data_IF_406081736888
#
_entry.id   IF_406081736888
#
_cell.length_a   1.000
_cell.length_b   1.000
_cell.length_c   1.000
_cell.angle_alpha   90.00
_cell.angle_beta   90.00
_cell.angle_gamma   90.00
#
_symmetry.space_group_name_H-M   'P 1'
#
loop_
_entity.id
_entity.type
_entity.pdbx_description
1 polymer ?
#
# COMPACT_ATOMS: atom_id res chain seq x y z
N UNK A 1 -57.77 20.99 8.73
CA UNK A 1 -56.20 20.39 7.75
C UNK A 1 -55.27 21.32 9.22
N UNK A 2 -54.76 20.12 9.14
CA UNK A 2 -53.26 20.46 10.49
C UNK A 2 -52.03 20.70 9.51
N UNK A 3 -51.46 21.86 9.68
CA UNK A 3 -50.02 21.90 9.07
C UNK A 3 -49.12 21.34 10.05
N UNK A 4 -48.40 20.15 9.52
CA UNK A 4 -47.07 19.97 10.05
C UNK A 4 -45.80 20.44 9.85
N UNK A 5 -45.56 21.30 10.81
CA UNK A 5 -44.09 22.08 10.16
C UNK A 5 -43.24 20.50 10.63
N UNK A 6 -41.95 20.71 9.43
CA UNK A 6 -40.62 19.53 9.37
C UNK A 6 -39.47 20.73 10.06
N UNK A 7 -39.16 20.15 11.08
CA UNK A 7 -38.25 21.01 11.67
C UNK A 7 -37.19 19.85 11.00
N UNK A 8 -36.06 20.43 10.56
CA UNK A 8 -34.82 20.33 9.85
C UNK A 8 -33.86 20.06 10.88
N UNK A 9 -32.85 19.51 11.94
CA UNK A 9 -32.47 18.95 12.51
C UNK A 9 -30.79 19.13 11.72
N UNK A 10 -29.83 19.53 12.02
CA UNK A 10 -28.58 20.00 11.38
C UNK A 10 -27.59 18.58 11.95
N UNK A 11 -27.37 18.08 10.94
CA UNK A 11 -26.20 16.45 10.87
C UNK A 11 -25.09 17.15 11.23
N UNK A 12 -24.78 17.40 12.81
CA UNK A 12 -23.41 17.58 13.23
C UNK A 12 -22.52 16.87 12.81
N UNK A 13 -21.32 16.79 11.87
CA UNK A 13 -20.47 15.87 11.68
C UNK A 13 -19.20 16.20 12.60
N UNK A 14 -19.41 15.37 13.93
CA UNK A 14 -18.50 15.75 14.66
C UNK A 14 -17.20 14.85 14.18
N UNK A 15 -15.76 15.76 14.07
CA UNK A 15 -14.38 15.23 13.75
C UNK A 15 -13.48 14.24 14.95
N UNK A 16 -13.93 13.27 14.04
CA UNK A 16 -12.73 12.02 14.37
C UNK A 16 -11.84 12.40 14.13
N UNK A 17 -11.13 12.93 15.49
CA UNK A 17 -9.70 13.08 15.65
C UNK A 17 -8.81 11.96 15.83
N UNK A 18 -8.32 11.34 14.77
CA UNK A 18 -6.89 10.61 15.13
C UNK A 18 -6.24 11.56 15.60
N UNK A 19 -5.23 10.89 16.48
CA UNK A 19 -4.48 11.86 17.42
C UNK A 19 -3.26 11.43 16.67
N UNK A 20 -3.21 12.23 15.53
CA UNK A 20 -1.98 12.52 14.92
C UNK A 20 -0.55 13.13 15.70
N UNK A 21 -0.20 12.26 16.28
CA UNK A 21 1.07 12.73 17.24
C UNK A 21 1.94 13.28 16.55
N UNK A 22 2.04 14.81 16.55
CA UNK A 22 2.99 15.31 15.96
C UNK A 22 4.00 15.67 16.32
N UNK A 23 4.92 14.33 16.47
CA UNK A 23 6.37 14.12 17.00
C UNK A 23 7.29 14.80 16.07
N UNK A 24 8.00 15.92 16.78
CA UNK A 24 9.57 16.67 15.61
C UNK A 24 10.38 16.11 15.78
N UNK A 25 9.91 14.66 15.58
CA UNK A 25 11.25 13.57 15.15
C UNK A 25 11.32 13.48 13.64
N UNK A 26 12.56 13.21 13.30
CA UNK A 26 12.40 13.02 11.65
C UNK A 26 12.25 11.58 11.19
N UNK A 27 11.19 10.80 12.13
CA UNK A 27 10.47 9.68 12.13
C UNK A 27 9.25 8.85 12.57
N UNK A 28 8.45 8.27 12.25
CA UNK A 28 7.29 8.44 12.44
C UNK A 28 7.05 7.54 13.75
N UNK A 29 5.54 7.61 14.44
CA UNK A 29 5.68 6.76 15.54
C UNK A 29 4.86 5.17 15.25
N UNK A 30 5.70 4.78 15.52
CA UNK A 30 4.85 2.85 15.26
C UNK A 30 3.42 2.93 15.70
N UNK A 31 2.57 1.86 15.44
CA UNK A 31 1.29 1.58 15.43
C UNK A 31 1.30 0.35 16.14
N UNK A 32 1.98 -0.20 16.86
CA UNK A 32 2.13 -1.51 17.62
C UNK A 32 1.37 -1.88 18.72
N UNK A 33 1.88 -0.60 19.67
CA UNK A 33 1.18 -0.35 21.25
C UNK A 33 -0.07 0.26 20.95
N UNK A 34 -0.71 0.64 19.94
CA UNK A 34 -1.59 1.61 20.00
C UNK A 34 -2.44 0.86 20.96
N UNK A 35 -3.30 2.17 21.84
CA UNK A 35 -4.56 1.58 22.69
C UNK A 35 -5.38 1.20 22.10
N UNK A 36 -6.65 0.09 22.74
CA UNK A 36 -7.47 -0.01 22.12
C UNK A 36 -8.40 1.31 22.14
N UNK A 37 -9.06 1.43 20.66
CA UNK A 37 -9.88 2.72 20.69
C UNK A 37 -10.92 2.76 21.72
N UNK A 38 -11.22 3.64 22.95
CA UNK A 38 -11.93 3.96 23.35
C UNK A 38 -13.40 3.90 22.37
N UNK A 39 -14.46 2.84 23.09
CA UNK A 39 -15.39 3.02 22.51
C UNK A 39 -16.46 3.97 22.89
N UNK A 40 -16.16 4.82 22.49
CA UNK A 40 -17.74 6.24 22.50
C UNK A 40 -18.53 4.85 21.47
N UNK A 41 -19.63 4.81 21.96
CA UNK A 41 -20.99 4.14 20.88
C UNK A 41 -20.70 4.79 19.49
N UNK A 42 -19.89 4.56 18.78
CA UNK A 42 -19.96 4.42 17.56
C UNK A 42 -21.27 3.88 16.68
N UNK A 43 -22.78 4.76 17.17
CA UNK A 43 -23.98 4.33 16.36
C UNK A 43 -23.03 3.68 15.19
N UNK A 44 -23.53 2.33 15.10
CA UNK A 44 -23.52 0.77 13.87
C UNK A 44 -24.22 1.43 13.16
N UNK A 45 -24.10 2.34 12.01
CA UNK A 45 -25.11 2.65 10.94
C UNK A 45 -25.11 1.05 10.46
N UNK A 46 -26.32 0.62 9.85
CA UNK A 46 -26.27 -0.36 9.45
C UNK A 46 -26.12 -0.41 8.03
N UNK A 47 -25.23 -1.23 6.93
CA UNK A 47 -25.17 -0.96 5.62
C UNK A 47 -23.10 -0.04 5.22
N UNK A 48 -22.91 0.19 6.63
CA UNK A 48 -21.26 1.27 6.36
C UNK A 48 -20.41 -0.28 5.37
N UNK A 49 -20.40 -1.23 5.97
CA UNK A 49 -19.62 -2.25 5.59
C UNK A 49 -19.54 -2.25 4.13
N UNK A 50 -21.00 -2.66 3.85
CA UNK A 50 -21.48 -3.02 2.27
C UNK A 50 -21.19 -1.39 1.17
N UNK A 51 -21.30 -0.21 2.10
CA UNK A 51 -20.87 0.86 1.61
C UNK A 51 -19.62 1.19 0.90
N UNK A 52 -18.88 0.89 2.13
CA UNK A 52 -17.41 1.05 2.10
C UNK A 52 -16.88 0.04 0.50
N UNK A 53 -17.64 -1.32 0.63
CA UNK A 53 -17.25 -2.35 -0.74
C UNK A 53 -17.69 -1.91 -1.59
N UNK A 54 -18.90 -1.01 -1.67
CA UNK A 54 -19.33 -0.39 -3.28
C UNK A 54 -18.65 0.70 -3.44
N UNK A 55 -17.73 1.61 -2.74
CA UNK A 55 -17.23 2.89 -3.36
C UNK A 55 -15.38 1.99 -3.51
N UNK A 56 -15.43 1.16 -2.73
CA UNK A 56 -13.86 0.36 -3.25
C UNK A 56 -13.99 -0.12 -4.52
N UNK A 57 -15.22 -0.88 -5.18
CA UNK A 57 -15.31 -1.40 -6.15
C UNK A 57 -15.06 -0.18 -7.66
N UNK A 58 -15.38 1.23 -7.28
CA UNK A 58 -15.35 2.36 -7.78
C UNK A 58 -14.03 3.36 -7.33
N UNK A 59 -13.07 2.44 -6.98
CA UNK A 59 -11.55 3.19 -6.47
C UNK A 59 -11.12 4.10 -7.85
N UNK A 60 -11.09 3.93 -9.01
CA UNK A 60 -10.92 5.00 -10.08
C UNK A 60 -11.01 6.04 -10.01
N UNK A 61 -12.46 6.37 -9.17
CA UNK A 61 -12.53 7.92 -9.18
C UNK A 61 -11.70 8.13 -7.03
N UNK A 62 -11.28 8.85 -7.26
CA UNK A 62 -10.46 9.13 -5.79
C UNK A 62 -11.67 9.76 -4.47
N UNK A 63 -12.63 10.12 -4.82
CA UNK A 63 -13.46 10.45 -4.15
C UNK A 63 -14.28 9.36 -3.72
N UNK A 64 -14.24 8.21 -4.20
CA UNK A 64 -15.24 6.89 -4.14
C UNK A 64 -14.16 5.97 -3.23
N UNK A 65 -12.91 6.01 -3.76
CA UNK A 65 -11.60 6.00 -2.74
C UNK A 65 -11.44 5.97 -1.31
N UNK A 66 -11.61 7.54 -0.95
CA UNK A 66 -11.66 8.39 -0.34
C UNK A 66 -13.09 8.13 0.67
N UNK A 67 -13.70 7.97 0.53
CA UNK A 67 -15.17 7.76 0.81
C UNK A 67 -15.16 6.04 1.20
N UNK A 68 -14.41 5.22 1.00
CA UNK A 68 -14.13 3.95 1.18
C UNK A 68 -13.40 3.77 2.70
N UNK A 69 -12.15 4.12 2.07
CA UNK A 69 -10.98 4.62 3.49
C UNK A 69 -12.04 5.03 4.78
N UNK A 70 -12.74 6.32 4.87
CA UNK A 70 -13.42 6.91 5.75
C UNK A 70 -14.10 5.85 6.27
N UNK A 71 -14.89 5.53 5.50
CA UNK A 71 -15.94 4.31 5.87
C UNK A 71 -14.85 3.17 6.78
N UNK A 72 -13.51 2.44 5.94
CA UNK A 72 -13.31 1.47 6.92
C UNK A 72 -12.52 2.08 7.96
N UNK A 73 -11.80 3.23 8.23
CA UNK A 73 -11.54 3.60 9.33
C UNK A 73 -12.62 4.09 10.74
N UNK A 74 -13.68 4.15 10.04
CA UNK A 74 -14.89 4.17 11.40
C UNK A 74 -15.29 2.90 11.94
N UNK A 75 -15.39 1.28 10.67
CA UNK A 75 -15.35 0.58 11.19
C UNK A 75 -13.89 -0.16 12.25
N UNK A 76 -12.59 0.11 11.35
CA UNK A 76 -11.66 -0.73 12.11
C UNK A 76 -11.44 0.14 13.74
N UNK A 77 -12.07 1.70 13.76
CA UNK A 77 -12.19 1.84 15.24
C UNK A 77 -12.98 2.00 16.06
N UNK A 78 -14.03 1.16 15.91
CA UNK A 78 -14.88 0.04 16.32
C UNK A 78 -15.01 -0.97 16.49
N UNK A 79 -14.04 -2.07 15.54
CA UNK A 79 -13.44 -3.20 16.08
C UNK A 79 -11.89 -2.96 15.51
N UNK A 80 -11.21 -2.55 16.70
CA UNK A 80 -9.81 -2.27 16.28
C UNK A 80 -9.03 -3.27 16.58
N UNK A 81 -9.59 -4.99 16.70
CA UNK A 81 -8.98 -6.47 16.76
C UNK A 81 -9.51 -6.68 15.67
N UNK A 82 -9.99 -6.32 14.61
CA UNK A 82 -10.11 -6.68 12.92
C UNK A 82 -9.05 -6.46 11.98
N UNK A 83 -7.90 -7.40 12.26
CA UNK A 83 -6.61 -7.70 11.54
C UNK A 83 -6.96 -7.09 10.14
N UNK A 84 -7.87 -8.24 9.36
CA UNK A 84 -8.32 -7.79 7.90
C UNK A 84 -8.73 -6.72 7.79
N UNK A 85 -9.42 -5.79 8.14
CA UNK A 85 -9.97 -4.29 8.32
C UNK A 85 -8.78 -3.67 7.87
N UNK A 86 -7.74 -3.67 8.70
CA UNK A 86 -6.57 -3.50 8.83
C UNK A 86 -5.45 -3.12 7.65
N UNK A 87 -5.33 -4.85 7.20
CA UNK A 87 -5.04 -5.06 6.06
C UNK A 87 -5.61 -4.62 4.89
N UNK A 88 -7.01 -4.30 4.80
CA UNK A 88 -7.71 -3.63 3.49
C UNK A 88 -7.35 -2.17 3.87
N UNK A 89 -7.52 -1.66 4.80
CA UNK A 89 -6.78 -0.21 5.15
C UNK A 89 -5.36 0.36 4.45
N UNK A 90 -4.77 -0.63 5.35
CA UNK A 90 -3.19 -0.56 4.60
C UNK A 90 -2.98 -0.58 3.02
N UNK A 91 -3.57 -1.32 2.30
CA UNK A 91 -3.86 -1.79 0.68
C UNK A 91 -4.62 -0.27 0.05
N UNK A 92 -5.54 0.24 0.95
CA UNK A 92 -6.27 1.19 0.09
C UNK A 92 -5.45 2.93 0.34
N UNK A 93 -4.95 2.67 1.25
CA UNK A 93 -4.08 4.08 1.25
C UNK A 93 -3.00 3.90 0.09
N UNK A 94 -2.38 2.57 -0.18
CA UNK A 94 -1.35 2.79 -0.85
C UNK A 94 -1.74 3.08 -1.99
N UNK A 95 -2.91 2.07 -2.74
CA UNK A 95 -3.41 2.47 -3.81
C UNK A 95 -3.92 4.48 -4.28
N UNK A 96 -4.24 4.61 -3.07
CA UNK A 96 -4.40 6.47 -2.91
C UNK A 96 -3.33 6.97 -3.19
N UNK A 97 -2.25 6.74 -2.01
CA UNK A 97 -0.39 7.45 -2.75
C UNK A 97 -0.47 7.15 -4.10
N UNK A 98 -0.12 5.82 -4.79
CA UNK A 98 0.18 5.44 -5.64
C UNK A 98 -0.39 5.79 -7.33
N UNK A 99 -1.73 5.71 -6.93
CA UNK A 99 -2.69 5.78 -8.23
C UNK A 99 -3.40 7.46 -8.27
N UNK A 100 -3.53 8.27 -6.99
CA UNK A 100 -4.49 9.41 -7.29
C UNK A 100 -3.56 10.59 -6.76
N UNK A 101 -2.41 10.50 -6.06
CA UNK A 101 -1.55 11.16 -5.55
C UNK A 101 -0.06 11.31 -6.39
N UNK A 102 0.25 10.49 -7.32
CA UNK A 102 1.54 10.54 -7.48
C UNK A 102 1.84 11.33 -8.85
N UNK A 103 1.35 12.65 -8.67
CA UNK A 103 1.64 13.83 -9.51
C UNK A 103 2.01 14.72 -8.84
N UNK A 104 2.63 14.91 -7.62
CA UNK A 104 2.57 15.60 -6.73
C UNK A 104 3.21 14.81 -5.64
N UNK A 105 4.87 13.93 -6.09
CA UNK A 105 5.66 13.33 -5.11
C UNK A 105 6.28 14.01 -3.77
N UNK A 106 6.13 13.61 -2.84
CA UNK A 106 6.77 14.75 -1.69
C UNK A 106 6.26 15.61 -1.01
N UNK A 107 4.38 15.47 -1.64
CA UNK A 107 3.54 16.70 -0.95
C UNK A 107 3.44 15.56 0.24
N UNK A 108 2.76 16.59 1.33
CA UNK A 108 1.77 15.91 2.54
C UNK A 108 0.93 15.08 2.44
N UNK A 109 -0.19 15.31 1.33
CA UNK A 109 -1.13 14.27 0.97
C UNK A 109 -0.44 13.01 0.96
N UNK A 110 1.02 13.24 -0.14
CA UNK A 110 0.82 11.69 -0.75
C UNK A 110 1.83 11.00 0.31
N UNK A 111 3.10 11.86 1.43
CA UNK A 111 3.38 10.95 2.22
C UNK A 111 2.86 10.44 3.30
N UNK A 112 1.71 11.53 3.70
CA UNK A 112 0.66 11.30 4.56
C UNK A 112 -0.35 9.74 4.05
N UNK A 113 -0.39 9.84 3.04
CA UNK A 113 -1.41 8.58 2.86
C UNK A 113 -0.41 7.24 3.00
N UNK A 114 1.01 7.19 2.38
CA UNK A 114 1.51 5.69 3.33
C UNK A 114 2.03 5.78 3.85
N UNK A 115 2.28 6.76 5.18
CA UNK A 115 2.12 6.88 6.67
C UNK A 115 1.31 6.37 6.82
N UNK A 116 -0.17 6.86 7.00
CA UNK A 116 -1.41 5.89 7.52
C UNK A 116 -1.42 4.55 6.98
N UNK A 117 -1.50 4.26 5.40
CA UNK A 117 -0.93 2.96 5.16
C UNK A 117 0.21 2.05 5.88
N UNK A 118 1.24 2.50 6.28
CA UNK A 118 2.32 1.67 6.91
C UNK A 118 1.41 1.80 8.52
N UNK A 119 0.99 2.42 9.29
CA UNK A 119 0.31 2.59 9.76
C UNK A 119 -0.65 0.95 10.27
N UNK A 120 -1.70 1.39 9.54
CA UNK A 120 -2.75 0.47 9.53
C UNK A 120 -2.17 -0.86 9.18
N UNK A 121 -1.20 -1.46 8.89
CA UNK A 121 -0.51 -3.03 8.62
C UNK A 121 0.45 -3.01 9.79
N UNK A 122 1.04 -2.06 10.45
CA UNK A 122 1.28 -2.41 11.68
C UNK A 122 0.59 -2.68 12.65
N UNK A 123 -0.90 -2.13 12.39
CA UNK A 123 -2.13 -2.41 13.44
C UNK A 123 -2.60 -3.84 12.95
N UNK A 124 -2.83 -4.08 12.22
CA UNK A 124 -3.19 -5.35 11.57
C UNK A 124 -2.47 -6.75 11.88
N UNK A 125 -0.66 -6.50 11.73
CA UNK A 125 0.46 -7.02 12.08
C UNK A 125 0.16 -7.89 13.69
N UNK A 126 0.26 -6.20 14.30
CA UNK A 126 -0.05 -5.99 15.60
C UNK A 126 -1.03 -7.29 16.38
N UNK A 127 -2.24 -7.27 15.92
CA UNK A 127 -4.00 -7.48 16.14
C UNK A 127 -3.59 -9.04 15.58
N UNK A 128 -3.21 -9.49 14.61
CA UNK A 128 -3.52 -10.94 14.01
C UNK A 128 -2.17 -12.31 14.49
N UNK A 129 -1.21 -11.24 15.20
CA UNK A 129 -0.16 -11.89 16.02
C UNK A 129 0.40 -11.81 17.14
N UNK A 130 -0.17 -12.01 18.30
CA UNK A 130 0.62 -11.71 19.29
C UNK A 130 1.93 -11.76 19.87
N UNK A 131 2.43 -12.95 19.37
CA UNK A 131 4.15 -13.52 19.37
C UNK A 131 4.62 -12.37 19.00
N UNK A 132 4.35 -11.57 17.34
CA UNK A 132 4.78 -11.00 16.94
C UNK A 132 4.75 -9.42 17.74
N UNK A 133 3.94 -9.01 18.05
CA UNK A 133 3.05 -7.98 18.93
C UNK A 133 4.49 -7.98 20.38
N UNK A 134 4.26 -9.33 20.78
CA UNK A 134 5.44 -9.04 22.35
C UNK A 134 6.83 -8.94 22.12
N UNK A 135 6.91 -9.40 21.29
CA UNK A 135 9.00 -9.51 20.56
C UNK A 135 9.39 -7.81 20.61
N UNK A 136 8.16 -7.33 19.16
CA UNK A 136 8.70 -5.78 18.69
C UNK A 136 8.48 -4.88 19.79
N UNK A 137 7.48 -4.99 20.88
CA UNK A 137 7.18 -4.68 21.98
C UNK A 137 8.30 -4.81 23.04
N UNK A 138 9.05 -5.96 23.34
CA UNK A 138 10.32 -5.83 23.61
C UNK A 138 11.54 -5.37 23.41
N UNK A 139 11.41 -4.73 22.28
CA UNK A 139 12.62 -4.25 21.45
C UNK A 139 13.36 -4.80 20.52
N UNK A 140 12.71 -6.35 20.22
CA UNK A 140 12.84 -6.58 19.22
C UNK A 140 12.90 -6.09 17.91
N UNK A 141 13.80 -6.30 16.47
CA UNK A 141 14.32 -5.90 15.31
C UNK A 141 12.83 -6.26 14.90
N UNK A 142 11.85 -5.60 14.21
CA UNK A 142 10.90 -5.94 13.76
C UNK A 142 11.39 -7.36 12.43
N UNK A 143 12.42 -6.94 11.62
CA UNK A 143 12.93 -8.01 10.74
C UNK A 143 13.18 -9.20 11.42
N UNK A 144 13.44 -9.23 12.92
CA UNK A 144 13.74 -10.70 13.24
C UNK A 144 12.83 -11.12 13.81
N UNK A 145 11.79 -10.21 14.57
CA UNK A 145 10.19 -10.47 15.10
C UNK A 145 9.38 -11.11 14.45
N UNK A 146 9.79 -10.97 12.72
CA UNK A 146 8.50 -11.26 11.80
C UNK A 146 9.01 -12.64 11.34
N UNK A 147 9.50 -13.52 12.02
CA UNK A 147 10.20 -14.60 11.68
C UNK A 147 8.84 -15.70 12.15
N UNK A 148 8.21 -15.00 13.23
CA UNK A 148 6.71 -16.00 13.94
C UNK A 148 5.50 -16.04 13.22
N UNK A 149 5.75 -14.96 12.32
CA UNK A 149 4.47 -14.13 11.37
C UNK A 149 4.07 -15.46 10.62
N UNK A 150 2.92 -15.74 10.46
CA UNK A 150 2.50 -16.91 9.76
C UNK A 150 1.38 -16.31 8.36
N UNK A 151 0.92 -17.08 7.61
CA UNK A 151 0.16 -16.63 6.41
C UNK A 151 -0.91 -15.78 6.62
N UNK A 152 -1.33 -15.82 7.69
CA UNK A 152 -2.72 -15.46 8.47
C UNK A 152 -2.44 -13.67 8.41
N UNK A 153 -1.33 -13.10 8.65
CA UNK A 153 -1.13 -11.69 8.46
C UNK A 153 -0.40 -11.74 6.92
N UNK A 154 -0.19 -12.06 6.45
CA UNK A 154 0.61 -12.12 4.87
C UNK A 154 -0.35 -10.73 4.77
N UNK A 155 -1.82 -10.63 4.19
CA UNK A 155 -1.81 -9.50 3.54
C UNK A 155 -1.36 -7.79 4.53
N UNK A 156 -1.89 -7.63 5.84
CA UNK A 156 -0.96 -6.69 6.19
C UNK A 156 0.30 -6.62 6.62
N UNK A 157 1.06 -7.53 6.72
CA UNK A 157 2.54 -7.70 6.38
C UNK A 157 3.02 -7.00 5.05
N UNK A 158 2.52 -7.45 4.07
CA UNK A 158 3.04 -7.08 3.08
C UNK A 158 2.73 -5.65 2.51
N UNK A 159 1.80 -5.33 2.76
CA UNK A 159 1.10 -3.67 2.62
C UNK A 159 1.69 -3.02 3.70
N UNK A 160 2.25 -3.21 4.50
CA UNK A 160 2.44 -2.40 5.93
C UNK A 160 4.42 -2.09 5.02
N UNK A 161 4.89 -3.36 5.07
CA UNK A 161 6.01 -3.06 3.88
C UNK A 161 6.44 -1.93 2.64
N UNK A 162 5.43 -2.36 1.89
CA UNK A 162 5.58 -2.06 0.54
C UNK A 162 5.21 0.03 0.92
N UNK A 163 4.40 0.23 1.85
CA UNK A 163 3.92 1.64 2.33
C UNK A 163 5.20 2.48 2.86
N UNK A 164 5.78 1.46 3.42
CA UNK A 164 7.04 1.94 4.53
C UNK A 164 7.79 2.34 2.84
N UNK A 165 8.13 0.95 1.87
CA UNK A 165 9.19 1.30 1.33
C UNK A 165 9.13 2.55 -0.02
N UNK A 166 7.81 2.82 0.25
CA UNK A 166 7.68 3.96 -0.70
C UNK A 166 7.73 5.56 -0.35
N UNK A 167 7.23 5.66 1.27
CA UNK A 167 7.40 6.39 2.07
C UNK A 167 9.08 7.28 1.97
N UNK A 168 9.52 6.03 2.54
CA UNK A 168 11.36 6.52 2.96
C UNK A 168 11.76 6.78 1.78
N UNK A 169 11.81 5.52 0.56
CA UNK A 169 11.78 6.68 -0.96
C UNK A 169 11.71 8.33 -1.12
N UNK A 170 10.39 8.71 -0.77
CA UNK A 170 9.78 9.68 -1.49
C UNK A 170 10.65 11.04 -0.17
N UNK A 171 10.81 10.36 1.54
CA UNK A 171 11.25 11.65 2.67
C UNK A 171 12.64 11.63 2.13
N UNK A 172 13.55 10.61 1.43
CA UNK A 172 14.93 10.59 1.23
C UNK A 172 15.47 10.18 1.65
N UNK A 173 17.09 9.98 1.62
CA UNK A 173 17.78 8.78 1.35
C UNK A 173 18.36 8.49 3.30
N UNK A 174 18.32 9.28 3.62
CA UNK A 174 17.90 9.08 5.15
C UNK A 174 17.03 7.81 5.66
N UNK A 175 16.31 7.81 5.55
CA UNK A 175 15.33 7.75 5.93
C UNK A 175 14.92 5.94 4.78
N UNK A 176 15.13 5.96 3.80
CA UNK A 176 15.37 4.36 3.01
C UNK A 176 16.27 3.70 3.32
N UNK A 177 17.39 4.14 3.99
CA UNK A 177 18.41 3.64 4.45
C UNK A 177 18.16 2.98 6.12
N UNK A 178 17.77 3.55 6.93
CA UNK A 178 17.04 3.22 8.06
C UNK A 178 16.55 2.44 8.09
N UNK A 179 15.41 2.15 7.02
CA UNK A 179 14.21 0.92 7.04
C UNK A 179 14.39 0.18 6.07
N UNK A 180 15.94 0.42 5.48
CA UNK A 180 15.80 -0.89 4.05
C UNK A 180 16.15 -2.21 4.57
N UNK A 181 16.32 -2.60 6.12
CA UNK A 181 16.39 -3.91 6.96
C UNK A 181 15.37 -4.57 6.99
N UNK A 182 14.47 -3.60 7.32
CA UNK A 182 12.99 -3.82 8.02
C UNK A 182 12.46 -4.30 7.47
N UNK A 183 12.16 -3.55 5.79
CA UNK A 183 11.14 -3.79 4.73
C UNK A 183 11.94 -5.02 3.98
N UNK A 184 13.10 -5.25 3.57
CA UNK A 184 13.75 -6.04 3.16
C UNK A 184 13.42 -7.80 3.97
N UNK A 185 13.50 -7.63 5.38
CA UNK A 185 12.96 -8.86 6.20
C UNK A 185 11.49 -9.21 6.61
N UNK A 186 10.85 -8.01 6.01
CA UNK A 186 9.24 -8.47 5.94
C UNK A 186 9.13 -8.78 4.90
N UNK A 187 9.54 -8.25 3.43
CA UNK A 187 8.84 -8.44 1.98
C UNK A 187 9.59 -10.36 2.10
N UNK A 188 10.80 -10.53 2.84
CA UNK A 188 11.60 -11.71 2.43
C UNK A 188 10.37 -12.74 3.37
N UNK A 189 10.44 -12.60 4.39
CA UNK A 189 9.17 -13.40 5.18
C UNK A 189 7.58 -13.30 4.35
N UNK A 190 7.25 -12.57 3.65
CA UNK A 190 6.21 -12.55 2.61
C UNK A 190 6.39 -13.71 1.29
N UNK A 191 7.55 -13.58 0.83
CA UNK A 191 8.13 -14.81 -0.04
C UNK A 191 8.07 -15.87 0.29
N UNK A 192 8.84 -16.10 1.48
CA UNK A 192 8.56 -17.53 2.25
C UNK A 192 7.61 -18.12 2.60
N UNK A 193 6.41 -17.40 2.80
CA UNK A 193 5.38 -17.90 3.23
C UNK A 193 4.23 -18.31 1.97
N UNK A 194 4.37 -17.35 1.09
CA UNK A 194 3.44 -17.61 -0.33
C UNK A 194 4.35 -16.33 -1.55
N UNK A 195 4.86 -17.07 -2.42
CA UNK A 195 5.57 -16.27 -3.25
C UNK A 195 4.43 -15.48 -3.99
N UNK A 196 3.21 -16.15 -4.46
CA UNK A 196 2.29 -15.54 -5.61
C UNK A 196 1.53 -14.89 -5.14
N UNK A 197 1.88 -14.86 -3.76
CA UNK A 197 0.51 -13.36 -3.02
C UNK A 197 0.42 -12.16 -3.59
N UNK A 198 -0.44 -11.39 -4.28
CA UNK A 198 -1.36 -10.28 -4.54
C UNK A 198 -0.98 -10.49 -6.28
N UNK A 199 -0.39 -11.59 -6.46
CA UNK A 199 0.19 -11.86 -8.12
C UNK A 199 1.25 -11.41 -8.16
N UNK A 200 1.95 -12.46 -7.42
CA UNK A 200 3.37 -12.23 -7.61
C UNK A 200 4.39 -11.24 -7.09
N UNK A 201 3.50 -10.55 -6.27
CA UNK A 201 4.01 -9.41 -5.35
C UNK A 201 4.97 -9.19 -4.54
N UNK A 202 5.88 -10.00 -3.66
CA UNK A 202 7.02 -10.32 -3.31
C UNK A 202 8.41 -10.13 -4.31
N UNK A 203 7.97 -10.88 -5.43
CA UNK A 203 8.78 -10.95 -6.46
C UNK A 203 8.76 -9.69 -7.42
N UNK A 204 7.92 -9.11 -7.26
CA UNK A 204 7.54 -7.53 -7.68
C UNK A 204 8.67 -6.84 -7.33
N UNK A 205 8.32 -6.91 -6.22
CA UNK A 205 9.36 -5.97 -5.04
C UNK A 205 10.83 -6.38 -5.29
N UNK A 206 10.84 -7.52 -5.03
CA UNK A 206 12.50 -7.51 -5.17
C UNK A 206 12.98 -7.72 -6.25
N UNK A 207 12.48 -7.35 -7.47
CA UNK A 207 13.07 -7.26 -9.31
C UNK A 207 13.19 -5.55 -9.26
N UNK A 208 12.35 -5.12 -8.09
CA UNK A 208 12.80 -3.41 -8.20
C UNK A 208 14.04 -3.08 -6.99
N UNK A 209 13.99 -3.50 -6.09
CA UNK A 209 14.78 -3.25 -4.95
C UNK A 209 16.05 -3.88 -5.41
N UNK A 210 16.27 -4.95 -5.89
CA UNK A 210 18.03 -5.09 -6.53
C UNK A 210 18.37 -4.12 -7.51
N UNK A 211 17.48 -3.69 -8.72
CA UNK A 211 17.41 -2.45 -9.24
C UNK A 211 17.99 -1.17 -8.98
N UNK A 212 17.75 -0.68 -7.57
CA UNK A 212 17.34 0.50 -7.42
C UNK A 212 18.04 0.18 -5.72
N UNK A 213 18.30 -0.57 -5.21
CA UNK A 213 19.21 -0.57 -3.92
C UNK A 213 20.43 0.18 -4.04
N UNK A 214 20.97 1.32 -3.07
CA UNK A 214 22.04 2.02 -3.38
C UNK A 214 23.46 1.45 -3.26
N UNK A 215 23.57 0.48 -2.75
CA UNK A 215 24.63 -0.45 -2.76
C UNK A 215 24.89 -1.99 -3.05
N UNK A 216 25.46 -2.64 -3.56
CA UNK A 216 25.14 -3.94 -3.58
C UNK A 216 23.78 -4.31 -4.81
N UNK A 217 23.98 -3.57 -5.85
CA UNK A 217 22.57 -3.88 -7.29
C UNK A 217 23.43 -5.18 -7.54
N UNK A 218 22.42 -6.00 -8.19
CA UNK A 218 22.03 -7.02 -8.64
C UNK A 218 21.61 -7.33 -9.89
N UNK A 219 21.79 -6.32 -10.84
CA UNK A 219 20.78 -6.52 -12.17
C UNK A 219 20.14 -8.33 -12.44
N UNK A 220 21.07 -9.17 -12.30
CA UNK A 220 20.75 -10.67 -13.03
C UNK A 220 19.38 -11.16 -11.91
N UNK A 221 19.75 -10.99 -10.49
CA UNK A 221 18.57 -11.04 -9.55
C UNK A 221 17.48 -9.71 -10.16
N UNK A 222 17.52 -9.13 -9.88
CA UNK A 222 16.23 -8.53 -10.39
C UNK A 222 15.40 -8.47 -11.76
N UNK A 223 16.21 -8.74 -12.34
CA UNK A 223 15.83 -9.64 -13.78
C UNK A 223 14.81 -11.11 -13.09
N UNK A 224 15.73 -12.00 -12.67
CA UNK A 224 15.03 -13.06 -12.55
C UNK A 224 13.32 -13.51 -11.74
N UNK A 225 13.50 -11.89 -10.18
CA UNK A 225 12.72 -11.91 -9.69
C UNK A 225 11.54 -11.00 -10.84
N UNK A 226 11.49 -10.00 -11.48
CA UNK A 226 10.37 -9.60 -12.68
C UNK A 226 9.97 -10.62 -13.41
N UNK A 227 10.76 -11.86 -13.85
CA UNK A 227 10.31 -12.72 -14.67
C UNK A 227 9.46 -13.75 -14.34
N UNK A 228 10.04 -14.06 -12.97
CA UNK A 228 9.49 -15.12 -11.91
C UNK A 228 8.03 -14.32 -11.65
N UNK A 229 7.43 -12.92 -11.01
CA UNK A 229 6.59 -12.06 -10.95
C UNK A 229 5.49 -12.41 -12.06
N UNK A 230 6.15 -11.83 -13.54
CA UNK A 230 5.42 -12.16 -14.42
C UNK A 230 4.86 -13.48 -15.63
N UNK A 231 5.75 -14.45 -14.84
CA UNK A 231 5.24 -15.83 -14.55
C UNK A 231 4.20 -16.13 -14.06
N UNK A 232 4.30 -15.35 -12.91
CA UNK A 232 2.92 -16.30 -11.95
C UNK A 232 1.82 -15.24 -12.39
N UNK A 233 1.60 -14.28 -12.98
CA UNK A 233 0.90 -13.28 -13.37
C UNK A 233 1.08 -12.64 -14.27
N UNK A 234 1.15 -12.96 -15.40
CA UNK A 234 1.00 -11.94 -16.44
C UNK A 234 0.10 -10.55 -17.14
N UNK A 235 -1.15 -11.19 -16.47
CA UNK A 235 -1.92 -10.23 -16.72
C UNK A 235 -1.86 -8.47 -15.24
N UNK A 236 -1.05 -8.74 -14.32
CA UNK A 236 -0.15 -7.70 -13.61
C UNK A 236 -0.01 -6.55 -14.43
N UNK A 237 -0.29 -5.78 -14.76
CA UNK A 237 0.26 -4.70 -15.41
C UNK A 237 1.59 -3.91 -14.56
N UNK A 238 0.97 -3.74 -12.99
CA UNK A 238 1.92 -3.10 -12.55
C UNK A 238 3.35 -3.92 -13.09
N UNK A 239 3.54 -5.31 -12.77
CA UNK A 239 5.01 -5.42 -12.85
C UNK A 239 5.35 -5.27 -13.86
N UNK A 240 5.09 -5.19 -15.38
CA UNK A 240 6.02 -4.69 -16.33
C UNK A 240 6.19 -3.00 -16.23
N UNK A 241 5.42 -2.24 -16.03
CA UNK A 241 5.28 -1.10 -15.41
C UNK A 241 6.68 -0.61 -14.27
N UNK A 242 6.68 -1.42 -13.56
CA UNK A 242 8.15 -1.84 -12.71
C UNK A 242 9.39 -2.04 -13.47
N UNK A 243 9.30 -2.62 -14.06
CA UNK A 243 10.34 -3.39 -14.80
C UNK A 243 10.94 -2.69 -15.47
N UNK A 244 9.93 -1.78 -16.64
CA UNK A 244 10.37 -0.97 -17.58
C UNK A 244 11.41 0.20 -16.44
N UNK A 245 10.46 0.94 -15.64
CA UNK A 245 11.20 1.77 -14.75
C UNK A 245 12.37 1.67 -14.04
N UNK A 246 12.67 0.53 -13.38
CA UNK A 246 13.44 0.46 -12.52
C UNK A 246 14.67 -0.37 -13.03
N UNK A 247 14.54 -1.86 -13.60
CA UNK A 247 15.50 -2.51 -14.65
C UNK A 247 15.44 -1.83 -15.97
N UNK A 248 14.85 -1.94 -16.83
CA UNK A 248 15.33 -1.60 -18.23
C UNK A 248 16.05 -0.33 -18.40
N UNK A 249 15.52 0.92 -17.64
CA UNK A 249 16.44 2.36 -17.45
C UNK A 249 17.70 2.24 -16.83
N UNK A 250 17.93 1.72 -15.48
CA UNK A 250 18.80 0.79 -15.09
C UNK A 250 20.14 0.42 -15.89
N UNK A 251 19.43 -0.88 -16.79
CA UNK A 251 20.38 -0.99 -17.65
C UNK A 251 20.76 -0.67 -19.40
N UNK A 252 20.11 0.47 -19.38
CA UNK A 252 20.25 1.25 -20.87
C UNK A 252 19.67 0.10 -21.88
N UNK A 253 18.06 -0.46 -21.67
CA UNK A 253 17.69 -1.44 -22.61
C UNK A 253 16.27 -0.52 -22.94
N UNK A 254 16.50 0.55 -23.75
CA UNK A 254 14.95 1.23 -24.48
C UNK A 254 14.33 0.50 -25.31
N UNK A 255 15.12 -0.58 -26.06
CA UNK A 255 13.87 -1.62 -26.78
C UNK A 255 12.88 -2.66 -25.47
N UNK A 256 13.57 -3.03 -25.04
CA UNK A 256 12.58 -3.67 -23.30
C UNK A 256 11.63 -2.59 -22.82
N UNK A 257 12.24 -1.69 -22.63
CA UNK A 257 11.80 -0.44 -22.31
C UNK A 257 10.19 0.16 -22.76
N UNK A 258 10.18 0.05 -23.87
CA UNK A 258 9.39 0.21 -25.14
C UNK A 258 8.77 -0.69 -25.35
N UNK A 259 8.79 -1.84 -25.23
CA UNK A 259 7.90 -3.11 -25.33
C UNK A 259 7.34 -3.44 -24.04
N UNK A 260 7.69 -3.28 -22.79
CA UNK A 260 6.74 -3.08 -22.03
C UNK A 260 5.97 -1.88 -21.49
N UNK A 261 6.36 -1.39 -21.70
CA UNK A 261 5.28 -0.06 -21.45
C UNK A 261 4.45 -0.47 -22.69
N UNK A 262 4.24 -0.65 -23.86
CA UNK A 262 3.44 -1.13 -24.84
C UNK A 262 2.46 -2.31 -25.29
N UNK A 263 2.78 -3.49 -24.19
CA UNK A 263 2.17 -4.50 -23.91
C UNK A 263 1.26 -4.13 -23.36
N UNK A 264 1.69 -3.21 -22.03
CA UNK A 264 0.44 -2.62 -20.70
C UNK A 264 -0.47 -1.42 -21.44
N UNK A 265 0.01 -0.66 -22.24
CA UNK A 265 -1.43 0.27 -23.21
C UNK A 265 -2.03 -0.93 -24.05
N UNK A 266 -1.92 -1.83 -24.17
CA UNK A 266 -2.32 -3.19 -25.41
C UNK A 266 -3.42 -3.68 -24.27
N UNK A 267 -2.77 -3.93 -23.14
CA UNK A 267 -3.65 -4.78 -22.17
C UNK A 267 -5.49 -4.33 -21.89
N UNK A 268 -5.97 -5.39 -21.98
CA UNK A 268 -7.34 -5.16 -21.68
C UNK A 268 -7.57 -4.69 -20.44
N UNK A 269 -8.73 -3.75 -20.20
CA UNK A 269 -8.27 -3.04 -18.74
C UNK A 269 -8.71 -4.11 -17.57
N UNK A 270 -9.70 -5.35 -18.08
CA UNK A 270 -9.77 -6.09 -17.02
C UNK A 270 -9.03 -7.55 -17.45
N UNK A 271 -8.15 -7.41 -17.50
CA UNK A 271 -7.02 -8.64 -17.87
C UNK A 271 -6.93 -9.40 -17.00
N UNK A 272 -7.25 -8.61 -15.49
CA UNK A 272 -7.64 -8.82 -14.29
C UNK A 272 -9.02 -8.69 -13.46
N UNK A 273 -10.04 -9.39 -13.35
CA UNK A 273 -11.12 -8.93 -13.39
C UNK A 273 -11.55 -7.72 -11.53
N UNK A 274 -10.68 -8.15 -10.81
CA UNK A 274 -10.76 -7.76 -9.09
C UNK A 274 -9.38 -6.34 -9.74
N UNK A 275 -8.91 -5.92 -10.72
CA UNK A 275 -7.83 -5.28 -10.11
C UNK A 275 -8.00 -3.77 -11.63
N UNK A 276 -9.05 -3.99 -12.20
CA UNK A 276 -9.77 -2.80 -13.43
C UNK A 276 -9.43 -1.65 -13.11
N UNK A 277 -9.37 -1.11 -11.84
CA UNK A 277 -8.90 0.26 -11.43
C UNK A 277 -7.03 0.37 -11.49
N UNK A 278 -6.65 -0.60 -11.12
CA UNK A 278 -5.28 -0.72 -10.30
C UNK A 278 -4.59 -0.80 -12.46
N UNK A 279 -4.71 -1.36 -13.09
CA UNK A 279 -4.93 -1.61 -14.90
C UNK A 279 -4.88 -0.25 -15.10
N UNK A 280 -5.93 1.07 -14.73
CA UNK A 280 -5.91 1.74 -15.61
C UNK A 280 -4.77 2.81 -15.18
N UNK A 281 -4.38 2.94 -13.81
CA UNK A 281 -3.47 3.44 -12.79
C UNK A 281 -2.38 2.81 -13.70
N UNK A 282 -1.93 1.69 -14.23
CA UNK A 282 -0.93 1.40 -14.72
C UNK A 282 -0.91 1.74 -16.31
N UNK A 283 -1.72 1.95 -17.16
CA UNK A 283 -1.91 2.40 -18.39
C UNK A 283 -1.23 4.21 -18.25
N UNK A 284 -2.26 4.55 -17.33
CA UNK A 284 -1.57 6.38 -17.05
C UNK A 284 0.01 5.68 -17.06
N UNK A 285 0.62 5.42 -15.79
CA UNK A 285 1.65 5.75 -15.28
C UNK A 285 2.45 4.95 -16.78
N UNK A 286 2.33 3.99 -17.49
CA UNK A 286 2.60 3.70 -18.70
C UNK A 286 2.87 4.85 -19.64
N UNK A 287 2.02 5.51 -20.32
CA UNK A 287 1.85 6.64 -21.17
C UNK A 287 2.73 7.84 -20.52
N UNK A 288 2.67 7.97 -19.19
CA UNK A 288 3.30 9.21 -18.80
C UNK A 288 5.07 8.64 -18.79
N UNK A 289 5.69 7.46 -18.00
CA UNK A 289 6.76 6.91 -18.44
C UNK A 289 7.72 6.55 -19.85
N UNK A 290 6.35 6.58 -21.20
CA UNK A 290 6.74 6.32 -22.42
C UNK A 290 7.47 7.79 -22.93
N UNK A 291 6.50 8.73 -22.71
CA UNK A 291 6.90 9.92 -22.89
C UNK A 291 8.18 10.57 -22.69
N UNK A 292 8.56 10.08 -21.24
CA UNK A 292 10.38 10.38 -21.08
C UNK A 292 11.18 9.41 -21.70
N UNK A 293 10.86 8.76 -22.44
CA UNK A 293 11.56 7.68 -22.92
C UNK A 293 13.10 8.45 -23.91
N UNK A 294 13.26 9.70 -23.85
CA UNK A 294 14.65 10.07 -24.34
C UNK A 294 15.08 11.03 -23.34
N UNK A 295 14.30 11.15 -22.40
CA UNK A 295 15.51 11.58 -21.34
C UNK A 295 15.95 10.53 -20.30
N UNK A 296 15.53 9.42 -20.53
CA UNK A 296 15.90 8.11 -19.46
C UNK A 296 17.09 7.08 -20.36
N UNK A 297 17.23 7.72 -21.60
CA UNK A 297 18.05 6.88 -22.44
C UNK A 297 19.10 7.88 -23.82
#
# INVERSE_FOLDING_TARGET
>A
MVKRRVVFAPLVLAPALMSVGVGCGTGRSSQWDAPPVSTSAATHVPGEAEEAERLWRDRSSRASLEGAIARWEALAAASPSDAALWGKLSRAYYFLADGHLRAEPQSEAYLGAFEKGTSAGERGLAESNAAFKARVLAGEKVEDAIKVVGKESLEPMYWYAVNLSKWSRAKGLAALLGNKDRVKGVVSRALELDETFFFGAPHRYFGAYWALVPVGRDMDASRAHFEKSLAIAPGYAGTKVLMAESYAVKKQDKDLFLKLLDDVLAMPDDAIAELVAETRVEKEKAKQLKAQADELF
#
